data_IF_469604113292
#
_entry.id   IF_469604113292
#
_cell.length_a   1.000
_cell.length_b   1.000
_cell.length_c   1.000
_cell.angle_alpha   90.00
_cell.angle_beta   90.00
_cell.angle_gamma   90.00
#
_symmetry.space_group_name_H-M   'P 1'
#
loop_
_entity.id
_entity.type
_entity.pdbx_description
1 polymer ?
#
# COMPACT_ATOMS: atom_id res chain seq x y z
N UNK A 1 43.90 -10.76 95.66
CA UNK A 1 44.68 -11.50 94.69
C UNK A 1 44.09 -10.92 93.06
N UNK A 2 45.62 -10.68 92.74
CA UNK A 2 45.55 -10.97 90.93
C UNK A 2 44.59 -10.25 89.93
N UNK A 3 44.75 -9.28 89.70
CA UNK A 3 45.12 -9.10 87.90
C UNK A 3 43.95 -8.70 86.75
N UNK A 4 43.82 -7.32 86.71
CA UNK A 4 43.48 -7.01 85.13
C UNK A 4 44.20 -7.59 84.22
N UNK A 5 44.23 -7.26 83.18
CA UNK A 5 43.40 -6.00 82.35
C UNK A 5 42.31 -6.81 81.27
N UNK A 6 41.07 -6.05 80.50
CA UNK A 6 40.06 -5.82 79.42
C UNK A 6 41.29 -5.18 78.41
N UNK A 7 40.31 -5.49 77.09
CA UNK A 7 40.74 -5.55 75.00
C UNK A 7 39.75 -5.33 74.71
N UNK A 8 39.12 -3.84 74.41
CA UNK A 8 38.61 -3.39 73.64
C UNK A 8 38.37 -3.87 72.36
N UNK A 9 37.28 -4.94 71.74
CA UNK A 9 37.23 -5.11 70.11
C UNK A 9 36.01 -3.81 69.63
N UNK A 10 36.83 -3.27 68.48
CA UNK A 10 36.15 -2.51 67.62
C UNK A 10 35.63 -3.38 66.80
N UNK A 11 33.93 -2.81 66.21
CA UNK A 11 33.52 -3.52 65.12
C UNK A 11 34.34 -2.73 63.84
N UNK A 12 34.59 -3.88 62.56
CA UNK A 12 34.86 -3.32 61.40
C UNK A 12 33.47 -3.77 60.64
N UNK A 13 33.18 -2.32 59.57
CA UNK A 13 32.26 -2.20 58.78
C UNK A 13 32.54 -2.80 57.90
N UNK A 14 32.36 -4.32 57.02
CA UNK A 14 32.46 -3.98 55.55
C UNK A 14 31.62 -3.45 54.83
N UNK A 15 31.66 -2.54 53.97
CA UNK A 15 30.88 -2.14 53.07
C UNK A 15 30.70 -2.52 51.51
N UNK A 16 29.90 -3.34 51.52
CA UNK A 16 29.54 -4.01 50.32
C UNK A 16 29.07 -2.59 48.92
N UNK A 17 30.01 -2.44 48.50
CA UNK A 17 29.81 -1.25 46.88
C UNK A 17 28.84 -2.21 45.80
N UNK A 18 27.79 -2.04 45.65
CA UNK A 18 26.59 -2.73 45.00
C UNK A 18 27.04 -1.52 43.77
N UNK A 19 28.00 -1.73 42.66
CA UNK A 19 27.49 -1.39 41.29
C UNK A 19 25.91 -1.48 41.11
N UNK A 20 25.44 -0.57 40.71
CA UNK A 20 24.16 -0.19 40.41
C UNK A 20 24.74 0.15 38.58
N UNK A 21 24.51 -1.42 38.08
CA UNK A 21 24.51 -0.82 36.20
C UNK A 21 23.07 -0.82 35.82
N UNK A 22 22.53 0.44 35.61
CA UNK A 22 21.43 1.45 35.40
C UNK A 22 21.14 0.62 33.90
N UNK A 23 20.81 -0.55 33.81
CA UNK A 23 20.19 -1.26 32.54
C UNK A 23 19.03 -0.05 32.56
N UNK A 24 18.66 0.89 32.07
CA UNK A 24 17.50 1.56 32.06
C UNK A 24 16.38 0.49 31.27
N UNK A 25 15.87 -0.33 31.89
CA UNK A 25 14.05 -0.89 31.34
C UNK A 25 13.46 0.66 30.96
N UNK A 26 13.46 0.92 29.94
CA UNK A 26 12.90 1.56 29.06
C UNK A 26 11.28 1.31 29.52
N UNK A 27 10.77 1.74 30.32
CA UNK A 27 9.08 1.28 30.96
C UNK A 27 8.72 3.20 31.05
N UNK A 28 8.90 4.05 29.99
CA UNK A 28 8.03 5.15 30.50
C UNK A 28 6.39 5.14 29.68
N UNK A 29 5.70 5.09 30.59
CA UNK A 29 4.32 5.56 31.09
C UNK A 29 3.96 6.77 29.45
N UNK A 30 2.80 6.59 28.91
CA UNK A 30 2.52 7.62 27.59
C UNK A 30 2.23 9.03 28.14
N UNK A 31 2.90 10.16 27.39
CA UNK A 31 2.98 11.62 27.27
C UNK A 31 1.51 11.87 27.85
N UNK A 32 1.47 12.55 28.91
CA UNK A 32 -0.50 13.62 28.40
C UNK A 32 -0.12 14.38 27.36
N UNK A 33 -1.07 15.04 26.96
CA UNK A 33 -1.66 15.13 25.40
C UNK A 33 -0.54 15.99 25.16
N UNK A 34 -0.48 17.36 26.24
CA UNK A 34 0.08 18.87 26.33
C UNK A 34 1.73 18.63 25.82
N UNK A 35 2.15 17.58 26.92
CA UNK A 35 3.36 17.07 26.75
C UNK A 35 4.18 16.38 25.71
N UNK A 36 3.13 15.58 25.14
CA UNK A 36 3.30 14.76 23.84
C UNK A 36 3.29 15.75 23.03
N UNK A 37 2.41 16.94 22.55
CA UNK A 37 2.30 17.93 21.73
C UNK A 37 3.70 18.61 21.58
N UNK A 38 4.38 19.40 22.81
CA UNK A 38 5.75 19.86 23.53
C UNK A 38 7.25 19.21 22.74
N UNK A 39 6.84 17.90 23.07
CA UNK A 39 8.19 16.73 23.13
C UNK A 39 8.10 16.73 21.38
N UNK A 40 6.65 16.57 20.76
CA UNK A 40 7.05 16.48 19.18
C UNK A 40 7.53 17.89 18.35
N UNK A 41 7.01 18.98 18.42
CA UNK A 41 7.52 20.18 18.39
C UNK A 41 9.23 20.12 18.85
N UNK A 42 9.18 20.05 19.38
CA UNK A 42 11.40 19.62 19.73
C UNK A 42 11.74 18.77 18.99
N UNK A 43 10.99 17.89 18.76
CA UNK A 43 12.01 17.06 18.09
C UNK A 43 11.59 17.18 16.52
N UNK A 44 10.69 17.99 16.21
CA UNK A 44 10.41 18.17 15.06
C UNK A 44 11.27 19.27 14.60
N UNK A 45 11.63 20.20 15.51
CA UNK A 45 12.80 21.62 15.24
C UNK A 45 13.82 21.28 14.99
N UNK A 46 14.56 20.04 16.01
CA UNK A 46 15.66 19.36 15.71
C UNK A 46 15.65 18.40 14.40
N UNK A 47 14.20 18.00 13.58
CA UNK A 47 14.44 16.98 12.47
C UNK A 47 14.74 15.93 12.89
N UNK A 48 14.33 15.15 13.84
CA UNK A 48 15.29 13.97 14.44
C UNK A 48 14.06 12.66 14.22
N UNK A 49 13.88 12.57 12.81
CA UNK A 49 12.82 11.13 12.33
C UNK A 49 13.12 10.25 13.69
N UNK A 50 14.16 9.49 13.67
CA UNK A 50 14.20 8.49 15.00
C UNK A 50 13.83 8.66 16.34
N UNK A 51 14.29 9.53 16.86
CA UNK A 51 13.57 9.94 17.92
C UNK A 51 12.26 10.13 18.27
N UNK A 52 11.23 11.11 17.13
CA UNK A 52 9.85 11.03 16.65
C UNK A 52 9.11 9.40 16.61
N UNK A 53 10.36 8.72 15.74
CA UNK A 53 9.58 7.56 15.67
C UNK A 53 10.13 6.57 16.94
N UNK A 54 10.92 6.94 17.78
CA UNK A 54 11.16 6.18 19.15
C UNK A 54 9.49 6.83 20.39
N UNK A 55 9.52 7.97 19.75
CA UNK A 55 8.26 8.74 20.86
C UNK A 55 7.00 8.39 20.46
N UNK A 56 6.56 7.92 19.22
CA UNK A 56 5.18 7.44 18.41
C UNK A 56 5.56 5.97 19.37
N UNK A 57 6.56 5.29 18.93
CA UNK A 57 6.32 3.77 19.43
C UNK A 57 6.47 3.25 21.31
N UNK A 58 7.10 4.38 21.89
CA UNK A 58 6.34 4.49 23.39
C UNK A 58 4.82 5.03 23.86
N UNK A 59 4.46 5.77 23.08
CA UNK A 59 3.31 6.80 22.65
C UNK A 59 1.95 5.24 22.76
N UNK A 60 2.33 4.58 21.67
CA UNK A 60 1.38 3.89 21.00
C UNK A 60 1.04 2.59 21.36
N UNK A 61 2.49 1.79 22.04
CA UNK A 61 2.54 0.43 22.12
C UNK A 61 1.24 -0.33 22.97
N UNK A 62 1.01 0.97 24.01
CA UNK A 62 -0.10 0.14 24.94
C UNK A 62 -1.46 0.08 24.11
N UNK A 63 -2.11 -1.42 24.47
CA UNK A 63 -4.10 -1.07 24.36
C UNK A 63 -3.82 -2.16 22.94
N UNK A 64 -5.15 -2.65 22.74
CA UNK A 64 -5.57 -3.17 21.80
C UNK A 64 -5.47 -3.01 20.53
N UNK A 65 -4.86 -3.99 19.31
CA UNK A 65 -4.50 -3.74 17.91
C UNK A 65 -5.22 -2.36 17.19
N UNK A 66 -6.60 -1.85 17.63
CA UNK A 66 -7.36 -0.67 17.25
C UNK A 66 -7.49 0.36 18.04
N UNK A 67 -6.68 0.54 19.02
CA UNK A 67 -5.67 1.46 19.72
C UNK A 67 -4.85 2.10 19.60
N UNK A 68 -4.13 1.14 19.62
CA UNK A 68 -2.97 1.51 18.65
C UNK A 68 -3.07 2.02 17.29
N UNK A 69 -3.22 1.45 16.43
CA UNK A 69 -4.08 2.02 15.37
C UNK A 69 -4.04 3.82 14.84
N UNK A 70 -5.14 3.30 16.01
CA UNK A 70 -5.73 4.74 16.13
C UNK A 70 -4.61 5.69 16.49
N UNK A 71 -4.03 5.23 17.58
CA UNK A 71 -2.93 6.33 18.24
C UNK A 71 -1.77 6.78 17.27
N UNK A 72 -1.32 5.76 16.41
CA UNK A 72 -0.25 6.26 15.20
C UNK A 72 -1.41 7.26 14.18
N UNK A 73 -2.41 7.07 13.89
CA UNK A 73 -2.87 7.68 13.03
C UNK A 73 -3.15 9.19 13.14
N UNK A 74 -3.19 9.11 14.76
CA UNK A 74 -3.53 10.48 15.12
C UNK A 74 -1.73 11.41 15.40
N UNK A 75 -1.28 9.90 15.58
CA UNK A 75 0.30 11.06 15.95
C UNK A 75 0.91 11.30 14.63
N UNK A 76 0.72 10.54 13.43
CA UNK A 76 0.96 11.37 12.23
C UNK A 76 0.18 12.19 11.36
N UNK A 77 -1.20 12.40 11.84
CA UNK A 77 -1.96 13.38 11.87
C UNK A 77 -1.40 15.14 12.02
N UNK A 78 -1.12 14.58 13.66
CA UNK A 78 -0.16 15.57 14.63
C UNK A 78 1.24 16.48 13.69
N UNK A 79 2.03 15.01 13.47
CA UNK A 79 3.43 15.66 13.11
C UNK A 79 3.50 16.26 11.20
N UNK A 80 2.48 15.70 10.64
CA UNK A 80 2.26 16.24 9.22
C UNK A 80 1.47 17.98 9.27
N UNK A 81 1.46 18.42 9.74
CA UNK A 81 0.55 19.81 10.08
C UNK A 81 1.57 20.48 9.00
N UNK A 82 1.13 21.14 8.08
CA UNK A 82 1.39 21.97 6.90
C UNK A 82 3.13 22.49 6.80
N UNK A 83 3.81 21.47 6.79
CA UNK A 83 5.29 21.56 6.03
C UNK A 83 6.52 20.67 6.29
N UNK A 84 5.89 19.40 6.94
CA UNK A 84 6.50 18.31 7.58
C UNK A 84 6.63 17.05 7.25
N UNK A 85 6.44 17.16 5.61
CA UNK A 85 6.20 15.36 4.84
C UNK A 85 7.28 15.05 5.05
N UNK A 86 8.80 15.48 4.68
CA UNK A 86 9.75 14.45 4.79
C UNK A 86 10.23 14.36 5.71
N UNK A 87 9.99 14.89 7.03
CA UNK A 87 10.26 14.33 8.64
C UNK A 87 9.06 13.46 8.65
N UNK A 88 7.84 13.65 8.32
CA UNK A 88 6.56 12.68 9.27
C UNK A 88 7.29 11.31 8.10
N UNK A 89 6.88 10.97 6.56
CA UNK A 89 7.62 10.38 5.83
C UNK A 89 8.89 9.38 6.53
N UNK A 90 10.45 10.04 7.42
CA UNK A 90 11.45 9.69 7.60
C UNK A 90 10.79 9.12 9.07
N UNK A 91 10.17 9.36 9.73
CA UNK A 91 9.44 8.92 11.11
C UNK A 91 8.73 7.76 10.90
N UNK A 92 7.98 7.48 9.60
CA UNK A 92 7.30 6.60 9.66
C UNK A 92 8.34 5.38 9.37
N UNK A 93 8.96 5.55 8.30
CA UNK A 93 10.56 4.93 8.00
C UNK A 93 10.96 3.73 9.03
N UNK A 94 11.27 5.01 9.98
CA UNK A 94 12.25 4.38 11.21
C UNK A 94 11.43 3.72 11.92
N UNK A 95 10.24 4.05 12.13
CA UNK A 95 9.09 2.87 12.88
C UNK A 95 9.21 1.87 12.32
N UNK A 96 8.39 1.86 10.99
CA UNK A 96 7.84 -0.04 10.32
C UNK A 96 9.27 -0.47 10.30
N UNK A 97 10.71 -0.09 10.16
CA UNK A 97 11.86 -1.06 10.49
C UNK A 97 11.79 -1.52 12.23
N UNK A 98 10.94 -1.27 13.11
CA UNK A 98 10.95 -1.61 14.26
C UNK A 98 9.63 -2.00 14.51
N UNK A 99 8.51 -2.09 13.66
CA UNK A 99 7.06 -2.63 14.46
C UNK A 99 6.51 -2.74 12.79
N UNK A 100 6.64 -4.04 12.59
CA UNK A 100 5.82 -4.89 11.59
C UNK A 100 4.85 -4.45 11.03
N UNK A 101 3.89 -4.39 12.52
CA UNK A 101 2.37 -3.59 11.79
C UNK A 101 2.49 -2.70 11.27
N UNK A 102 3.03 -1.52 12.15
CA UNK A 102 3.24 -0.15 11.27
C UNK A 102 3.82 -0.33 9.52
N UNK A 103 4.89 -1.39 9.58
CA UNK A 103 5.28 -1.67 8.13
C UNK A 103 3.89 -1.86 7.62
N UNK A 104 3.53 -3.15 7.90
CA UNK A 104 2.00 -3.67 7.02
C UNK A 104 1.24 -2.21 6.93
N UNK A 105 0.86 -1.72 7.79
CA UNK A 105 -0.01 -0.16 7.38
C UNK A 105 0.62 1.02 6.67
N UNK A 106 1.81 0.69 6.39
CA UNK A 106 2.95 1.96 6.31
C UNK A 106 1.93 2.53 5.23
N UNK A 107 1.41 1.92 4.27
CA UNK A 107 0.47 2.56 2.54
C UNK A 107 -0.38 3.93 3.47
N UNK A 108 -1.10 3.18 4.47
CA UNK A 108 -2.37 4.21 4.95
C UNK A 108 -1.67 5.21 5.72
N UNK A 109 -0.72 4.76 6.43
CA UNK A 109 -0.27 6.32 7.15
C UNK A 109 0.25 7.48 6.47
N UNK A 110 0.64 6.61 5.05
CA UNK A 110 1.17 7.61 3.91
C UNK A 110 0.30 9.11 3.10
N UNK A 111 -1.27 7.85 2.90
CA UNK A 111 -2.38 8.50 2.82
C UNK A 111 -2.68 9.87 3.74
N UNK A 112 -2.31 9.58 5.10
CA UNK A 112 -2.76 10.50 6.34
C UNK A 112 -1.90 11.74 5.80
N UNK A 113 -0.61 11.62 5.70
CA UNK A 113 0.82 12.37 5.33
C UNK A 113 0.63 13.26 4.52
N UNK A 114 -0.17 12.84 3.16
CA UNK A 114 -0.15 13.20 2.20
C UNK A 114 -1.53 14.43 2.57
N UNK A 115 -2.71 14.04 3.09
CA UNK A 115 -3.98 14.48 3.19
C UNK A 115 -3.50 15.96 4.49
N UNK A 116 -2.91 15.49 5.30
CA UNK A 116 -2.53 17.00 6.03
C UNK A 116 -1.44 17.41 5.59
N UNK A 117 -0.52 17.16 4.36
CA UNK A 117 0.61 17.97 3.86
C UNK A 117 -0.31 19.17 2.84
N UNK A 118 -1.23 19.27 2.60
CA UNK A 118 -2.16 19.99 1.55
C UNK A 118 -3.48 20.85 2.32
N UNK A 119 -3.88 22.15 2.02
CA UNK A 119 -4.73 22.50 2.53
C UNK A 119 -5.32 24.09 1.40
N UNK A 120 -6.53 24.29 1.91
CA UNK A 120 -7.01 25.45 0.60
C UNK A 120 -5.95 26.50 0.59
N UNK A 121 -5.62 27.25 -0.34
CA UNK A 121 -4.73 28.13 -0.66
C UNK A 121 -3.70 28.21 -0.74
N UNK A 122 -2.88 26.85 -0.60
CA UNK A 122 -1.62 26.13 -0.96
C UNK A 122 -1.43 25.61 -2.43
N UNK A 123 -0.51 25.47 -3.35
CA UNK A 123 -0.19 24.80 -4.28
C UNK A 123 -0.28 23.38 -3.89
N UNK A 124 -0.89 23.08 -5.32
CA UNK A 124 -0.55 21.45 -5.21
C UNK A 124 -0.14 20.28 -5.88
N UNK A 125 0.47 20.96 -6.80
CA UNK A 125 2.02 20.51 -7.38
C UNK A 125 2.93 20.64 -6.70
N UNK A 126 3.30 21.52 -5.65
CA UNK A 126 4.72 22.05 -4.93
C UNK A 126 4.65 20.87 -3.83
N UNK A 127 2.62 21.22 -3.39
CA UNK A 127 2.93 19.69 -2.06
C UNK A 127 2.91 18.38 -2.04
N UNK A 128 2.72 18.12 -3.41
CA UNK A 128 2.69 16.94 -4.33
C UNK A 128 4.19 16.53 -4.50
N UNK A 129 4.72 17.47 -4.63
CA UNK A 129 6.63 17.03 -5.10
C UNK A 129 7.42 17.05 -3.88
N UNK A 130 6.66 17.31 -2.56
CA UNK A 130 7.66 16.77 -1.30
C UNK A 130 7.27 15.22 -1.15
N UNK A 131 6.48 14.72 -1.72
CA UNK A 131 6.02 13.18 -1.24
C UNK A 131 7.32 12.41 -1.93
N UNK A 132 7.06 11.20 -1.44
CA UNK A 132 7.85 9.93 -1.94
C UNK A 132 7.42 8.61 -2.19
N UNK A 133 7.78 7.70 -2.79
CA UNK A 133 7.37 6.46 -3.05
C UNK A 133 7.54 5.64 -2.07
N UNK A 134 7.64 5.97 -0.44
CA UNK A 134 7.72 5.42 0.29
C UNK A 134 5.96 4.54 0.19
N UNK A 135 6.11 3.08 0.67
CA UNK A 135 4.76 2.83 1.30
C UNK A 135 3.74 2.97 -0.14
N UNK A 136 4.37 2.52 -1.53
CA UNK A 136 3.38 2.40 -2.55
C UNK A 136 2.84 4.08 -2.54
N UNK A 137 3.41 4.81 -2.50
CA UNK A 137 3.57 6.59 -2.86
C UNK A 137 1.60 6.56 -1.92
N UNK A 138 1.39 6.30 -1.09
CA UNK A 138 -0.11 6.92 -0.54
C UNK A 138 0.08 8.73 -0.51
N UNK A 139 1.35 8.39 -0.10
CA UNK A 139 1.74 10.33 0.33
C UNK A 139 0.65 11.19 -0.80
N UNK A 140 1.53 10.94 -2.20
CA UNK A 140 1.04 11.53 -3.42
C UNK A 140 -0.51 11.65 -3.61
N UNK A 141 -1.45 10.13 -3.04
CA UNK A 141 -2.25 9.93 -3.26
C UNK A 141 -3.77 10.58 -2.09
N UNK A 142 -2.57 10.84 -1.08
CA UNK A 142 -3.03 12.01 -0.15
C UNK A 142 -3.69 12.94 -0.09
N UNK A 143 -2.03 13.68 -1.29
CA UNK A 143 -2.67 14.95 -1.46
C UNK A 143 -3.72 15.49 -2.29
N UNK A 144 -4.06 14.21 -2.83
CA UNK A 144 -5.14 14.26 -4.15
C UNK A 144 -6.21 14.09 -3.44
N UNK A 145 -6.47 13.25 -2.75
CA UNK A 145 -7.47 13.00 -1.96
C UNK A 145 -7.69 14.47 -1.59
N UNK A 146 -7.23 15.27 -0.30
CA UNK A 146 -7.21 16.47 -0.09
C UNK A 146 -7.78 17.55 -0.90
N UNK A 147 -6.69 17.38 -1.90
CA UNK A 147 -7.20 18.76 -2.92
C UNK A 147 -8.77 18.11 -3.54
N UNK A 148 -9.13 17.22 -3.75
CA UNK A 148 -10.64 17.15 -4.51
C UNK A 148 -11.22 17.54 -3.43
N UNK A 149 -11.45 16.91 -2.11
CA UNK A 149 -12.35 16.84 -0.42
C UNK A 149 -12.21 18.25 0.03
N UNK A 150 -11.03 19.32 0.01
CA UNK A 150 -11.33 20.10 1.01
C UNK A 150 -12.00 21.48 0.46
N UNK A 151 -12.61 21.36 -0.41
CA UNK A 151 -14.37 22.25 -0.84
C UNK A 151 -14.69 22.26 -2.26
N UNK A 152 -16.21 22.50 -2.13
CA UNK A 152 -16.77 23.06 -3.70
C UNK A 152 -17.30 21.46 -3.63
N UNK A 153 -17.89 21.42 -5.02
CA UNK A 153 -19.03 20.09 -5.79
C UNK A 153 -17.38 19.82 -6.76
N UNK A 154 -17.30 18.31 -6.91
CA UNK A 154 -16.11 18.13 -7.48
C UNK A 154 -16.80 18.20 -9.00
N UNK A 155 -16.50 18.58 -10.15
CA UNK A 155 -16.82 18.43 -11.08
C UNK A 155 -15.73 18.38 -12.44
N UNK A 156 -15.87 18.00 -13.74
CA UNK A 156 -15.03 17.59 -14.48
C UNK A 156 -13.62 18.78 -15.18
N UNK A 157 -13.95 19.67 -14.72
CA UNK A 157 -12.48 20.90 -14.87
C UNK A 157 -11.77 20.38 -13.81
N UNK A 158 -11.65 20.23 -12.88
CA UNK A 158 -11.32 20.15 -11.66
C UNK A 158 -10.56 18.84 -11.36
N UNK A 159 -10.84 17.41 -12.17
CA UNK A 159 -10.27 16.18 -12.85
C UNK A 159 -9.61 16.29 -13.38
N UNK A 160 -9.83 17.10 -14.53
CA UNK A 160 -9.22 16.78 -16.02
C UNK A 160 -7.67 17.42 -16.07
N UNK A 161 -8.00 18.52 -15.72
CA UNK A 161 -6.64 19.74 -15.75
C UNK A 161 -5.48 19.82 -14.40
N UNK A 162 -5.92 18.66 -13.19
CA UNK A 162 -5.54 18.59 -11.96
C UNK A 162 -3.86 17.98 -12.55
N UNK A 163 -3.66 16.37 -13.01
CA UNK A 163 -2.57 15.99 -12.94
C UNK A 163 -1.64 16.49 -14.30
N UNK A 164 -2.25 17.36 -15.23
CA UNK A 164 -1.51 18.31 -16.31
C UNK A 164 -0.59 19.18 -15.28
N UNK A 165 -1.27 19.75 -14.02
CA UNK A 165 -1.03 21.01 -13.22
C UNK A 165 0.28 20.26 -12.71
N UNK A 166 -0.32 19.27 -11.88
CA UNK A 166 0.89 18.19 -10.92
C UNK A 166 1.90 17.42 -11.41
N UNK A 167 1.85 16.66 -12.54
CA UNK A 167 2.44 16.03 -12.93
C UNK A 167 2.62 15.40 -13.79
N UNK A 168 2.40 16.30 -15.22
CA UNK A 168 2.58 16.18 -16.77
C UNK A 168 3.15 15.21 -17.09
N UNK A 169 2.96 14.49 -18.30
CA UNK A 169 3.73 13.04 -19.13
C UNK A 169 4.62 13.40 -19.72
N UNK A 170 5.10 15.02 -19.72
CA UNK A 170 6.98 15.50 -19.97
C UNK A 170 7.83 15.22 -19.02
N UNK A 171 7.14 15.33 -17.53
CA UNK A 171 8.08 15.30 -16.35
C UNK A 171 8.37 13.90 -15.83
N UNK A 172 7.55 12.95 -15.52
CA UNK A 172 7.34 11.32 -15.00
C UNK A 172 6.05 10.66 -15.57
N UNK A 173 5.66 9.94 -16.47
CA UNK A 173 4.96 8.82 -16.28
C UNK A 173 4.77 8.12 -15.49
N UNK A 174 5.29 8.24 -14.41
CA UNK A 174 5.62 7.83 -13.12
C UNK A 174 4.85 8.52 -12.21
N UNK A 175 4.82 9.73 -11.82
CA UNK A 175 4.60 11.13 -10.82
C UNK A 175 2.88 11.12 -11.36
N UNK A 176 2.45 10.78 -13.21
CA UNK A 176 1.71 10.70 -13.61
C UNK A 176 0.50 9.87 -13.22
N UNK A 177 1.29 9.01 -12.75
CA UNK A 177 0.69 7.55 -12.76
C UNK A 177 -0.04 7.88 -10.93
N UNK A 178 0.96 8.05 -10.23
CA UNK A 178 0.31 8.25 -8.81
C UNK A 178 -1.01 9.80 -8.43
N UNK A 179 -0.49 10.35 -9.14
CA UNK A 179 -1.42 11.27 -9.61
C UNK A 179 -3.18 10.94 -9.86
N UNK A 180 -2.95 10.36 -11.07
CA UNK A 180 -4.33 9.80 -11.16
C UNK A 180 -5.16 8.83 -10.92
N UNK A 181 -4.05 7.92 -10.70
CA UNK A 181 -4.76 6.83 -9.13
C UNK A 181 -5.42 7.99 -7.96
N UNK A 182 -4.54 8.42 -7.66
CA UNK A 182 -5.27 9.50 -6.29
C UNK A 182 -6.32 10.20 -6.49
N UNK A 183 -6.92 10.78 -7.73
CA UNK A 183 -7.77 10.68 -8.31
C UNK A 183 -9.26 10.22 -7.88
N UNK A 184 -8.81 8.52 -8.20
CA UNK A 184 -9.66 7.42 -7.98
C UNK A 184 -10.00 7.71 -6.50
N UNK A 185 -9.18 7.46 -5.54
CA UNK A 185 -9.17 7.48 -4.31
C UNK A 185 -9.74 8.69 -3.92
N UNK A 186 -9.69 10.24 -4.32
CA UNK A 186 -10.18 11.39 -3.88
C UNK A 186 -11.86 11.59 -4.68
N UNK A 187 -12.27 10.94 -5.55
CA UNK A 187 -13.59 11.12 -6.11
C UNK A 187 -14.33 9.88 -5.22
N UNK A 188 -13.74 8.34 -4.55
CA UNK A 188 -14.43 8.23 -4.03
C UNK A 188 -14.59 8.44 -2.59
N UNK A 189 -13.50 9.28 -2.10
CA UNK A 189 -13.97 9.95 -0.82
C UNK A 189 -14.60 11.25 -0.75
N UNK A 190 -14.46 12.09 -1.83
CA UNK A 190 -15.91 12.94 -1.82
C UNK A 190 -17.01 12.87 -2.66
N UNK A 191 -17.00 11.43 -2.70
CA UNK A 191 -18.77 10.62 -3.04
C UNK A 191 -19.27 9.98 -2.20
N UNK A 192 -18.41 9.79 -1.04
CA UNK A 192 -19.19 8.46 0.28
C UNK A 192 -18.91 7.70 -0.65
N UNK A 193 -17.90 6.88 -0.90
CA UNK A 193 -17.59 5.57 -1.55
C UNK A 193 -18.89 5.06 -2.45
N UNK A 194 -19.55 5.92 -3.16
CA UNK A 194 -20.69 5.74 -4.27
C UNK A 194 -19.68 5.35 -5.69
N UNK A 195 -19.08 4.19 -5.40
CA UNK A 195 -18.06 3.83 -6.48
C UNK A 195 -18.47 3.87 -8.46
N UNK A 196 -19.91 3.83 -8.60
CA UNK A 196 -20.43 4.31 -10.03
C UNK A 196 -20.25 5.68 -10.34
N UNK A 197 -20.35 6.76 -9.35
CA UNK A 197 -20.21 8.02 -9.70
C UNK A 197 -18.74 8.41 -9.59
N UNK A 198 -17.84 7.32 -8.79
CA UNK A 198 -16.26 7.83 -8.85
C UNK A 198 -15.83 7.32 -10.27
N UNK A 199 -16.26 6.01 -10.80
CA UNK A 199 -15.97 5.47 -11.99
C UNK A 199 -16.67 6.55 -13.28
N UNK A 200 -17.92 7.44 -12.78
CA UNK A 200 -18.13 8.24 -13.91
C UNK A 200 -17.17 9.59 -13.89
N UNK A 201 -16.67 9.80 -12.59
CA UNK A 201 -15.78 11.13 -12.92
C UNK A 201 -14.48 10.65 -13.20
N UNK A 202 -13.90 9.71 -12.78
CA UNK A 202 -12.68 8.88 -13.86
C UNK A 202 -13.02 9.16 -15.53
N UNK A 203 -14.25 8.82 -15.90
CA UNK A 203 -14.54 8.80 -17.76
C UNK A 203 -13.79 10.33 -17.89
N UNK A 204 -13.86 11.34 -17.14
CA UNK A 204 -13.74 13.07 -17.29
C UNK A 204 -12.24 12.83 -18.43
N UNK A 205 -11.25 12.20 -17.35
CA UNK A 205 -9.90 12.42 -18.51
C UNK A 205 -9.56 11.41 -19.84
N UNK A 206 -8.91 12.54 -20.24
CA UNK A 206 -8.75 12.30 -21.73
C UNK A 206 -8.39 10.70 -21.93
N UNK A 207 -7.27 10.60 -21.30
CA UNK A 207 -6.43 9.25 -21.87
C UNK A 207 -7.17 7.80 -21.39
N UNK A 208 -7.32 7.07 -22.20
CA UNK A 208 -7.34 5.50 -21.66
C UNK A 208 -6.40 4.96 -20.80
N UNK A 209 -5.10 5.65 -20.86
CA UNK A 209 -3.80 5.40 -19.58
C UNK A 209 -4.08 6.21 -18.31
N UNK A 210 -4.80 7.03 -18.49
CA UNK A 210 -5.06 7.91 -17.07
C UNK A 210 -6.46 7.30 -16.56
N UNK A 211 -7.55 7.30 -17.63
CA UNK A 211 -9.11 6.50 -16.97
C UNK A 211 -8.54 5.37 -16.17
N UNK A 212 -7.88 3.98 -16.81
CA UNK A 212 -7.38 3.42 -16.23
C UNK A 212 -6.53 3.12 -14.91
N UNK A 213 -6.13 3.96 -14.55
CA UNK A 213 -5.18 4.08 -13.33
C UNK A 213 -5.95 5.03 -12.18
N UNK A 214 -7.15 5.99 -12.73
CA UNK A 214 -7.94 5.99 -12.13
C UNK A 214 -9.02 5.48 -11.48
N UNK A 215 -9.77 4.55 -12.53
CA UNK A 215 -10.14 3.42 -12.11
C UNK A 215 -9.91 2.52 -11.08
N UNK A 216 -8.46 2.30 -11.23
CA UNK A 216 -7.19 1.44 -10.09
C UNK A 216 -7.22 2.55 -8.93
N UNK A 217 -7.53 3.42 -8.78
CA UNK A 217 -7.71 4.18 -7.28
C UNK A 217 -9.03 4.28 -6.59
N UNK A 218 -9.84 3.85 -7.56
CA UNK A 218 -11.52 3.99 -7.24
C UNK A 218 -11.23 2.57 -6.91
N UNK A 219 -11.14 1.73 -7.65
CA UNK A 219 -11.64 0.08 -6.99
C UNK A 219 -10.71 -0.04 -6.04
N UNK A 220 -9.72 0.03 -5.53
CA UNK A 220 -8.49 0.17 -4.52
C UNK A 220 -9.06 0.85 -3.07
N UNK A 221 -9.53 1.93 -3.10
CA UNK A 221 -10.08 2.75 -2.39
C UNK A 221 -11.55 2.00 -1.93
N UNK A 222 -12.80 1.69 -2.83
CA UNK A 222 -13.43 0.95 -2.46
C UNK A 222 -13.66 -0.37 -1.47
N UNK A 223 -12.02 -1.05 -2.26
CA UNK A 223 -11.99 -2.24 -1.52
C UNK A 223 -11.79 -2.48 -0.33
N UNK A 224 -10.72 -1.71 0.13
CA UNK A 224 -10.07 -1.16 1.87
C UNK A 224 -11.28 -0.50 2.47
N UNK A 225 -12.06 0.45 1.98
CA UNK A 225 -13.28 0.63 2.40
C UNK A 225 -14.56 0.22 2.90
N UNK A 226 -14.43 -0.90 1.79
CA UNK A 226 -15.28 -2.26 2.53
C UNK A 226 -14.99 -3.06 3.81
N UNK A 227 -13.92 -3.12 3.93
CA UNK A 227 -13.80 -3.81 5.08
C UNK A 227 -13.56 -3.72 6.62
N UNK A 228 -14.62 -4.66 7.05
CA UNK A 228 -14.81 -4.16 8.33
C UNK A 228 -13.33 -3.79 9.29
N UNK A 229 -13.83 -3.11 10.29
CA UNK A 229 -12.26 -2.34 10.82
C UNK A 229 -11.48 -1.66 10.09
N UNK A 230 -11.54 -1.30 8.95
CA UNK A 230 -10.68 -0.86 7.68
C UNK A 230 -10.12 0.41 7.84
N UNK A 231 -9.15 0.56 7.42
CA UNK A 231 -7.96 1.55 7.26
C UNK A 231 -8.26 3.42 7.13
N UNK A 232 -9.54 3.18 7.34
CA UNK A 232 -9.78 5.15 6.98
C UNK A 232 -10.70 5.67 8.46
N UNK A 233 -10.87 4.79 9.54
CA UNK A 233 -11.35 5.42 10.85
C UNK A 233 -10.90 6.58 11.04
N UNK A 234 -9.82 7.28 11.19
CA UNK A 234 -8.85 8.86 11.01
C UNK A 234 -9.35 9.56 9.70
N UNK A 235 -9.20 9.14 8.79
CA UNK A 235 -9.49 9.79 7.35
C UNK A 235 -11.05 9.70 7.16
N UNK A 236 -11.29 8.91 7.36
CA UNK A 236 -12.75 9.42 7.28
C UNK A 236 -13.25 10.52 8.55
N UNK A 237 -13.16 10.38 9.40
CA UNK A 237 -13.42 11.28 10.66
C UNK A 237 -12.42 12.77 10.21
N UNK A 238 -11.71 12.66 9.26
CA UNK A 238 -10.82 14.00 8.91
C UNK A 238 -11.59 14.31 7.68
N UNK A 239 -11.99 13.64 6.38
CA UNK A 239 -13.16 13.81 5.26
C UNK A 239 -14.11 14.70 6.04
N UNK A 240 -14.91 14.16 7.18
CA UNK A 240 -16.11 14.76 7.75
C UNK A 240 -15.81 15.58 8.95
N UNK A 241 -14.73 15.66 9.25
CA UNK A 241 -14.64 17.19 9.78
C UNK A 241 -15.12 18.31 9.14
N UNK A 242 -16.20 19.40 9.68
CA UNK A 242 -16.18 20.65 8.58
C UNK A 242 -15.62 21.77 8.91
N UNK A 243 -14.88 21.94 7.77
CA UNK A 243 -13.86 22.52 7.55
C UNK A 243 -14.60 23.76 7.56
N UNK A 244 -15.48 24.57 8.25
CA UNK A 244 -16.55 26.04 8.24
C UNK A 244 -18.18 25.43 8.12
N UNK A 245 -18.41 26.26 8.59
CA UNK A 245 -20.41 25.69 8.68
C UNK A 245 -20.46 26.50 6.84
N UNK A 246 -20.91 25.58 6.30
CA UNK A 246 -21.92 25.54 5.12
C UNK A 246 -22.16 24.07 5.57
N UNK A 247 -23.37 24.21 5.61
CA UNK A 247 -25.08 23.05 5.60
C UNK A 247 -25.35 23.16 3.98
N UNK A 248 -24.49 22.73 3.27
CA UNK A 248 -25.18 22.76 1.76
C UNK A 248 -25.78 20.88 2.02
N UNK A 249 -27.31 20.96 2.44
CA UNK A 249 -28.06 19.88 1.94
C UNK A 249 -28.49 19.53 0.65
N UNK A 250 -27.18 19.30 -0.04
CA UNK A 250 -27.53 18.48 -1.51
C UNK A 250 -28.37 17.65 -1.53
N UNK A 251 -29.25 17.58 -2.01
CA UNK A 251 -30.32 16.17 -2.27
C UNK A 251 -29.35 15.16 -3.17
N UNK A 252 -28.16 14.60 -2.94
CA UNK A 252 -27.61 13.29 -3.42
C UNK A 252 -28.32 12.60 -3.10
N UNK A 253 -28.85 12.20 -4.35
CA UNK A 253 -29.55 10.65 -4.25
C UNK A 253 -29.18 9.86 -3.20
N UNK A 254 -29.15 9.31 -2.11
CA UNK A 254 -28.54 8.07 -1.27
C UNK A 254 -28.09 7.16 -2.40
N UNK A 255 -27.11 6.96 -2.58
CA UNK A 255 -26.77 6.22 -3.57
C UNK A 255 -27.01 4.25 -2.87
N UNK A 256 -27.82 3.44 -3.82
CA UNK A 256 -28.07 2.20 -3.07
C UNK A 256 -27.11 1.59 -3.21
N UNK A 257 -25.97 1.62 -3.82
CA UNK A 257 -25.18 1.36 -4.09
C UNK A 257 -23.90 0.43 -2.90
N UNK A 258 -24.24 -0.66 -2.93
CA UNK A 258 -23.08 -1.44 -1.83
C UNK A 258 -21.47 -1.52 -2.21
N UNK A 259 -20.83 -1.61 -1.09
CA UNK A 259 -19.53 -1.97 -1.98
C UNK A 259 -19.17 -3.01 -1.25
N UNK A 260 -20.21 -3.98 -0.91
CA UNK A 260 -20.02 -5.27 -1.15
C UNK A 260 -21.41 -6.12 -0.58
N UNK A 261 -21.21 -7.22 -1.68
CA UNK A 261 -22.82 -8.27 -1.49
C UNK A 261 -22.66 -9.22 -1.40
N UNK A 262 -23.20 -9.84 -0.42
CA UNK A 262 -23.58 -11.06 0.53
C UNK A 262 -23.03 -12.54 -0.37
N UNK A 263 -24.28 -12.17 -1.35
CA UNK A 263 -24.35 -13.27 -2.09
C UNK A 263 -23.47 -13.22 -3.54
N UNK A 264 -22.70 -13.11 -3.94
CA UNK A 264 -21.94 -12.61 -5.11
C UNK A 264 -20.68 -12.05 -4.66
N UNK A 265 -19.64 -12.83 -5.10
CA UNK A 265 -18.16 -13.17 -4.44
C UNK A 265 -17.54 -12.35 -5.65
N UNK A 266 -18.19 -11.85 -6.52
CA UNK A 266 -17.23 -11.16 -7.70
C UNK A 266 -17.84 -9.88 -7.48
N UNK A 267 -18.64 -9.18 -6.92
CA UNK A 267 -18.99 -8.01 -6.37
C UNK A 267 -18.40 -6.95 -6.23
N UNK A 268 -18.23 -5.85 -6.65
CA UNK A 268 -18.75 -5.30 -7.75
C UNK A 268 -18.62 -5.43 -9.24
N UNK A 269 -17.28 -6.03 -9.59
CA UNK A 269 -17.05 -6.79 -10.93
C UNK A 269 -18.05 -7.12 -11.70
N UNK A 270 -18.89 -8.12 -11.27
CA UNK A 270 -20.05 -8.36 -11.63
C UNK A 270 -21.12 -7.89 -12.52
N UNK A 271 -21.46 -6.35 -12.01
CA UNK A 271 -22.63 -5.51 -12.14
C UNK A 271 -21.40 -4.21 -13.22
N UNK A 272 -20.30 -3.84 -12.53
CA UNK A 272 -20.06 -3.04 -13.29
C UNK A 272 -19.80 -3.18 -14.84
N UNK A 273 -19.90 -1.66 -15.60
CA UNK A 273 -19.75 -1.63 -17.65
C UNK A 273 -17.88 -2.94 -17.86
N UNK A 274 -18.17 -3.18 -19.00
CA UNK A 274 -16.83 -4.01 -19.14
C UNK A 274 -15.78 -2.88 -19.31
N UNK A 275 -15.80 -2.02 -19.80
CA UNK A 275 -14.77 -0.97 -19.90
C UNK A 275 -13.70 -0.60 -18.46
N UNK A 276 -14.68 -1.46 -17.34
CA UNK A 276 -14.12 -1.11 -15.79
C UNK A 276 -13.71 -1.93 -15.17
N UNK A 277 -14.18 -3.80 -16.11
CA UNK A 277 -14.00 -5.08 -15.59
C UNK A 277 -12.53 -5.09 -15.57
N UNK A 278 -11.53 -4.68 -16.17
CA UNK A 278 -9.95 -4.60 -16.01
C UNK A 278 -9.63 -4.42 -14.86
N UNK A 279 -9.52 -3.36 -14.32
CA UNK A 279 -9.09 -2.60 -13.51
C UNK A 279 -9.85 -2.88 -11.96
N UNK A 280 -11.65 -3.57 -11.89
CA UNK A 280 -12.00 -4.09 -10.85
C UNK A 280 -11.48 -5.31 -10.18
N UNK A 281 -11.43 -6.09 -11.35
CA UNK A 281 -10.84 -7.86 -11.16
C UNK A 281 -9.09 -7.65 -10.94
N UNK A 282 -8.53 -6.93 -11.03
CA UNK A 282 -7.31 -6.27 -10.60
C UNK A 282 -7.16 -6.19 -8.83
N UNK A 283 -8.08 -6.02 -8.67
CA UNK A 283 -8.16 -5.32 -7.70
C UNK A 283 -9.32 -5.88 -6.40
N UNK A 284 -9.66 -7.40 -6.38
CA UNK A 284 -10.68 -7.94 -5.66
C UNK A 284 -10.67 -9.20 -5.25
N UNK A 285 -8.86 -9.52 -5.28
CA UNK A 285 -8.35 -10.60 -4.82
C UNK A 285 -8.61 -10.93 -3.51
N UNK A 286 -8.19 -10.08 -2.61
CA UNK A 286 -8.63 -10.07 -0.95
C UNK A 286 -9.89 -10.08 -0.84
N UNK A 287 -10.65 -9.50 -1.81
CA UNK A 287 -12.25 -9.57 -0.93
C UNK A 287 -12.71 -10.56 -1.60
N UNK A 288 -12.72 -11.32 -2.40
CA UNK A 288 -12.93 -12.39 -3.25
C UNK A 288 -12.64 -13.66 -1.95
N UNK A 289 -11.06 -13.44 -1.38
CA UNK A 289 -10.78 -14.23 -0.64
C UNK A 289 -11.83 -14.02 1.26
N UNK A 290 -11.92 -13.16 1.12
CA UNK A 290 -12.51 -13.05 2.63
C UNK A 290 -13.65 -13.49 2.77
N UNK A 291 -14.50 -13.34 1.37
CA UNK A 291 -15.75 -13.92 1.02
C UNK A 291 -15.85 -15.17 1.57
N UNK A 292 -14.81 -15.55 1.34
CA UNK A 292 -14.92 -17.48 1.07
C UNK A 292 -13.71 -17.90 2.26
N UNK A 293 -13.63 -17.15 3.22
CA UNK A 293 -13.32 -17.58 4.62
C UNK A 293 -11.22 -17.83 4.04
N UNK A 294 -11.22 -17.37 3.27
CA UNK A 294 -9.66 -16.96 3.62
C UNK A 294 -9.15 -18.28 2.12
N UNK A 295 -9.93 -19.02 1.62
CA UNK A 295 -9.79 -20.63 1.05
C UNK A 295 -9.35 -20.10 -0.10
N UNK A 296 -8.07 -20.24 -1.19
CA UNK A 296 -7.49 -20.31 -2.38
C UNK A 296 -8.27 -20.94 -3.47
N UNK A 297 -9.09 -22.62 -2.73
CA UNK A 297 -9.70 -23.33 -3.58
C UNK A 297 -10.55 -22.89 -4.51
N UNK A 298 -11.41 -22.41 -3.29
CA UNK A 298 -13.26 -21.57 -3.12
C UNK A 298 -12.79 -20.23 -4.05
N UNK A 299 -11.69 -19.66 -3.50
CA UNK A 299 -11.88 -18.19 -4.53
C UNK A 299 -11.29 -18.52 -6.20
N UNK A 300 -10.12 -19.13 -6.34
CA UNK A 300 -10.17 -20.09 -7.50
C UNK A 300 -11.28 -20.27 -8.65
N UNK A 301 -12.18 -20.94 -7.41
CA UNK A 301 -13.84 -21.24 -8.24
C UNK A 301 -14.29 -20.39 -8.70
N UNK A 302 -14.27 -19.19 -7.79
CA UNK A 302 -14.82 -17.87 -8.01
C UNK A 302 -14.36 -17.19 -8.96
N UNK A 303 -12.68 -17.20 -9.01
CA UNK A 303 -12.26 -16.80 -10.78
C UNK A 303 -12.89 -17.24 -11.61
N UNK A 304 -13.41 -18.74 -11.24
CA UNK A 304 -13.00 -19.59 -13.03
C UNK A 304 -15.19 -18.61 -13.38
N UNK A 305 -15.48 -17.90 -12.57
CA UNK A 305 -17.15 -17.62 -12.71
C UNK A 305 -16.73 -16.20 -13.55
N UNK A 306 -15.81 -15.81 -13.63
CA UNK A 306 -15.56 -14.29 -13.79
C UNK A 306 -15.48 -14.45 -15.58
N UNK A 307 -15.55 -13.40 -16.03
CA UNK A 307 -15.97 -12.88 -17.71
C UNK A 307 -14.85 -13.53 -18.06
N UNK A 308 -14.13 -14.49 -19.57
CA UNK A 308 -13.20 -14.73 -19.98
C UNK A 308 -12.04 -13.52 -20.43
N UNK A 309 -12.51 -12.64 -21.20
CA UNK A 309 -11.71 -11.52 -20.82
C UNK A 309 -10.72 -10.86 -20.00
N UNK A 310 -11.65 -11.13 -18.66
CA UNK A 310 -11.08 -10.39 -17.59
C UNK A 310 -10.74 -10.92 -16.72
N UNK A 311 -10.91 -12.66 -16.72
CA UNK A 311 -10.50 -13.79 -15.91
C UNK A 311 -9.33 -13.89 -15.14
N UNK A 312 -8.64 -13.76 -16.24
CA UNK A 312 -6.83 -13.73 -16.18
C UNK A 312 -6.77 -12.43 -14.53
N UNK A 313 -7.24 -11.41 -15.02
CA UNK A 313 -7.07 -10.03 -13.88
C UNK A 313 -7.61 -10.48 -12.15
N UNK A 314 -8.28 -11.53 -12.39
CA UNK A 314 -8.92 -12.10 -11.05
C UNK A 314 -8.24 -12.91 -10.52
N UNK A 315 -7.67 -14.16 -11.67
CA UNK A 315 -6.22 -14.96 -10.64
C UNK A 315 -4.93 -13.89 -10.26
N UNK A 316 -4.70 -12.74 -11.63
CA UNK A 316 -3.36 -12.36 -10.52
C UNK A 316 -3.94 -11.63 -9.63
N UNK A 317 -4.93 -10.85 -9.17
CA UNK A 317 -5.40 -10.32 -8.15
C UNK A 317 -5.22 -11.37 -6.88
N UNK A 318 -6.04 -12.65 -7.10
CA UNK A 318 -5.41 -13.62 -6.28
C UNK A 318 -4.12 -13.50 -5.69
N UNK A 319 -3.32 -13.97 -6.83
CA UNK A 319 -1.33 -13.58 -6.62
C UNK A 319 -0.99 -12.67 -6.08
N UNK A 320 -1.56 -11.73 -6.17
CA UNK A 320 -0.91 -10.78 -4.99
C UNK A 320 -1.69 -10.70 -3.90
N UNK A 321 -2.63 -11.24 -3.37
CA UNK A 321 -2.98 -11.55 -2.23
C UNK A 321 -2.43 -12.63 -1.13
N UNK A 322 -1.92 -13.68 -2.47
CA UNK A 322 -1.41 -14.72 -1.51
C UNK A 322 -0.13 -14.32 -1.32
N UNK A 323 0.80 -13.65 -2.14
CA UNK A 323 1.75 -12.91 -1.66
C UNK A 323 1.99 -12.01 -0.52
N UNK A 324 0.78 -11.08 -0.32
CA UNK A 324 1.00 -10.39 1.00
C UNK A 324 0.72 -11.11 1.84
N UNK A 325 0.00 -12.12 1.98
CA UNK A 325 -1.00 -13.01 3.42
C UNK A 325 0.23 -13.89 3.52
N UNK A 326 1.06 -14.24 2.76
CA UNK A 326 2.50 -15.43 3.25
C UNK A 326 3.11 -15.12 3.61
N UNK A 327 3.02 -13.26 3.46
CA UNK A 327 4.48 -12.42 3.97
C UNK A 327 5.76 -12.80 2.81
N UNK A 328 5.69 -13.40 1.62
CA UNK A 328 5.94 -13.45 0.44
C UNK A 328 6.55 -15.33 0.48
N UNK A 329 5.87 -16.02 1.20
CA UNK A 329 6.43 -17.17 1.60
C UNK A 329 5.91 -18.44 0.33
N UNK A 330 7.27 -18.67 -0.37
CA UNK A 330 7.30 -19.11 -1.66
C UNK A 330 6.48 -20.92 -1.68
N UNK A 331 6.64 -21.11 -0.83
CA UNK A 331 5.53 -22.61 -0.97
C UNK A 331 4.54 -22.93 -0.77
N UNK A 332 3.90 -21.44 0.75
CA UNK A 332 2.63 -21.72 0.30
C UNK A 332 1.86 -20.63 -0.67
N UNK A 333 2.46 -19.85 -0.77
CA UNK A 333 2.23 -19.07 -2.02
C UNK A 333 1.88 -19.95 -3.53
N UNK A 334 3.07 -21.13 -3.83
CA UNK A 334 2.46 -22.14 -4.52
C UNK A 334 1.64 -23.28 -4.88
N UNK A 335 1.43 -23.43 -3.32
CA UNK A 335 0.22 -23.69 -2.97
C UNK A 335 -0.95 -23.39 -3.15
N UNK A 336 -1.26 -22.00 -2.49
CA UNK A 336 -2.52 -21.55 -3.19
C UNK A 336 -2.53 -21.19 -4.35
N UNK A 337 -1.45 -20.98 -5.59
CA UNK A 337 -1.79 -20.42 -7.08
C UNK A 337 -2.00 -22.03 -7.83
N UNK A 338 -1.28 -22.95 -7.21
CA UNK A 338 -2.36 -24.52 -8.02
C UNK A 338 -3.54 -24.82 -7.87
N UNK A 339 -4.60 -23.98 -7.50
CA UNK A 339 -5.96 -24.34 -7.13
C UNK A 339 -6.40 -23.52 -8.86
N UNK A 340 -8.14 -24.41 -9.28
CA UNK A 340 -9.18 -23.22 -10.50
C UNK A 340 -8.62 -23.62 -11.15
N UNK A 341 -8.91 -23.00 -12.83
CA UNK A 341 -8.93 -23.75 -14.04
C UNK A 341 -7.13 -23.38 -14.04
N UNK A 342 -6.61 -25.03 -14.95
CA UNK A 342 -5.09 -24.93 -15.41
C UNK A 342 -4.84 -23.87 -15.85
N UNK A 343 -5.46 -23.42 -17.36
CA UNK A 343 -5.38 -22.61 -17.96
C UNK A 343 -5.13 -21.17 -17.53
N UNK A 344 -5.81 -20.65 -15.94
CA UNK A 344 -5.71 -19.32 -15.80
C UNK A 344 -4.89 -19.42 -14.32
N UNK A 345 -4.63 -20.45 -14.06
CA UNK A 345 -3.67 -20.54 -12.96
C UNK A 345 -2.38 -19.66 -13.31
N UNK A 346 -1.56 -19.61 -14.49
CA UNK A 346 -0.32 -19.08 -14.97
C UNK A 346 -0.41 -17.42 -14.61
N UNK A 347 -1.63 -16.88 -14.29
CA UNK A 347 -1.97 -15.44 -13.82
C UNK A 347 -2.16 -15.31 -12.46
N UNK A 348 -1.97 -16.12 -11.67
CA UNK A 348 -1.99 -16.44 -10.50
C UNK A 348 -0.39 -16.10 -9.99
N UNK A 349 0.35 -17.12 -10.30
CA UNK A 349 1.75 -17.04 -10.31
C UNK A 349 2.34 -15.76 -10.95
N UNK A 350 1.68 -15.36 -11.96
CA UNK A 350 2.00 -13.53 -12.22
C UNK A 350 2.49 -12.66 -11.31
N UNK A 351 0.49 -12.71 -10.93
CA UNK A 351 0.48 -11.92 -9.41
C UNK A 351 1.27 -11.89 -8.46
N UNK A 352 1.76 -13.30 -7.65
CA UNK A 352 2.46 -13.68 -7.00
C UNK A 352 4.25 -12.91 -6.97
N UNK A 353 4.67 -12.90 -8.57
CA UNK A 353 5.83 -12.85 -9.00
C UNK A 353 6.09 -11.31 -8.78
N UNK A 354 4.77 -10.69 -9.53
CA UNK A 354 5.00 -8.93 -9.62
C UNK A 354 4.99 -8.36 -8.43
N UNK A 355 4.01 -8.81 -7.47
CA UNK A 355 4.29 -8.67 -6.12
C UNK A 355 5.56 -8.46 -5.14
N UNK A 356 6.12 -9.63 -5.53
CA UNK A 356 7.51 -10.22 -4.91
C UNK A 356 8.40 -9.11 -5.35
N UNK A 357 8.57 -8.62 -6.33
CA UNK A 357 9.54 -7.59 -7.01
C UNK A 357 9.10 -6.48 -6.51
N UNK A 358 7.94 -5.95 -6.66
CA UNK A 358 7.11 -4.65 -6.42
C UNK A 358 7.28 -3.98 -4.29
N UNK A 359 7.14 -5.33 -3.89
CA UNK A 359 7.64 -4.24 -2.26
C UNK A 359 8.87 -4.53 -1.97
N UNK A 360 9.67 -5.52 -2.83
CA UNK A 360 10.83 -5.33 -2.45
C UNK A 360 12.42 -4.80 -3.41
N UNK A 361 11.47 -4.03 -4.65
CA UNK A 361 12.75 -3.46 -5.70
C UNK A 361 13.21 -4.29 -5.80
N UNK A 362 13.49 -5.65 -5.67
CA UNK A 362 14.57 -6.72 -6.12
C UNK A 362 13.86 -7.94 -7.50
N UNK A 363 14.42 -7.78 -8.72
CA UNK A 363 14.68 -8.67 -8.99
C UNK A 363 14.48 -10.01 -8.83
N UNK A 364 15.49 -10.34 -8.29
CA UNK A 364 16.42 -11.67 -7.65
C UNK A 364 15.15 -12.31 -6.67
N UNK A 365 14.48 -11.25 -5.96
CA UNK A 365 13.31 -12.40 -5.06
C UNK A 365 12.52 -12.86 -6.30
N UNK A 366 12.06 -12.39 -7.17
CA UNK A 366 11.44 -13.15 -7.93
C UNK A 366 12.09 -13.99 -8.89
N UNK A 367 12.98 -13.95 -9.47
CA UNK A 367 13.70 -15.51 -9.87
C UNK A 367 14.07 -16.13 -9.03
N UNK A 368 14.61 -15.74 -7.76
CA UNK A 368 14.25 -17.02 -6.40
C UNK A 368 12.86 -17.96 -6.82
N UNK A 369 11.96 -17.00 -6.66
CA UNK A 369 10.55 -17.48 -6.65
C UNK A 369 10.00 -18.31 -8.15
N UNK A 370 10.20 -17.77 -9.49
CA UNK A 370 10.44 -18.89 -10.26
C UNK A 370 10.68 -19.94 -10.69
N UNK A 371 12.32 -20.12 -9.91
CA UNK A 371 12.45 -21.22 -9.70
C UNK A 371 12.01 -22.45 -9.02
N UNK A 372 11.35 -22.43 -8.02
CA UNK A 372 10.19 -23.40 -7.33
C UNK A 372 9.03 -23.44 -7.81
N UNK A 373 8.59 -22.64 -8.70
CA UNK A 373 7.36 -22.71 -9.77
C UNK A 373 7.65 -24.31 -10.37
N UNK A 374 6.47 -24.63 -10.09
CA UNK A 374 6.33 -26.60 -11.33
C UNK A 374 7.06 -25.99 -12.36
N UNK A 375 7.93 -26.72 -13.35
CA UNK A 375 8.22 -26.57 -14.48
C UNK A 375 6.88 -26.85 -15.53
N UNK A 376 6.80 -25.83 -16.69
CA UNK A 376 5.43 -26.08 -17.07
C UNK A 376 4.82 -24.29 -17.52
N UNK A 377 3.92 -24.28 -17.84
CA UNK A 377 3.27 -23.10 -18.24
C UNK A 377 3.51 -21.89 -16.87
N UNK A 378 3.04 -22.49 -16.03
CA UNK A 378 3.29 -21.28 -14.71
C UNK A 378 4.53 -20.77 -14.88
N UNK A 379 5.72 -21.45 -14.73
CA UNK A 379 7.17 -21.25 -14.39
C UNK A 379 7.31 -20.36 -15.62
N UNK A 380 6.86 -20.49 -16.80
CA UNK A 380 7.13 -19.70 -18.33
C UNK A 380 6.41 -18.83 -18.19
N UNK A 381 5.32 -18.79 -17.45
CA UNK A 381 4.36 -17.04 -17.42
C UNK A 381 5.04 -16.69 -16.38
N UNK A 382 5.96 -16.96 -15.07
CA UNK A 382 6.57 -16.12 -13.99
C UNK A 382 7.64 -15.72 -14.99
N UNK A 383 8.73 -16.42 -15.05
CA UNK A 383 9.83 -15.73 -15.75
C UNK A 383 9.46 -14.60 -16.86
N UNK A 384 8.28 -14.27 -17.33
CA UNK A 384 8.39 -13.51 -18.77
C UNK A 384 7.49 -12.20 -17.72
N UNK A 385 6.78 -12.49 -16.50
CA UNK A 385 6.30 -11.64 -15.45
C UNK A 385 7.60 -11.13 -14.33
N UNK A 386 8.45 -11.31 -14.22
CA UNK A 386 10.03 -11.27 -13.57
C UNK A 386 10.41 -9.97 -14.97
N UNK A 387 10.74 -10.31 -15.72
CA UNK A 387 10.95 -9.18 -16.84
C UNK A 387 10.48 -8.32 -17.59
N UNK A 388 8.94 -8.21 -17.30
CA UNK A 388 8.38 -7.42 -17.28
C UNK A 388 8.54 -6.13 -15.66
N UNK A 389 8.64 -7.01 -15.00
CA UNK A 389 8.98 -5.80 -13.39
C UNK A 389 10.48 -5.21 -13.52
N UNK A 390 11.60 -6.26 -13.82
CA UNK A 390 12.60 -5.71 -14.47
C UNK A 390 12.73 -4.63 -15.57
N UNK A 391 11.79 -4.31 -16.46
CA UNK A 391 11.35 -3.77 -17.63
C UNK A 391 10.64 -1.95 -17.02
N UNK A 392 10.05 -2.36 -15.62
CA UNK A 392 9.16 -1.40 -15.04
C UNK A 392 10.80 -0.64 -13.80
N UNK A 393 11.17 -1.48 -13.52
CA UNK A 393 12.53 -0.79 -12.65
C UNK A 393 13.48 -0.09 -12.99
N UNK A 394 13.85 -0.47 -14.54
CA UNK A 394 15.29 -0.24 -15.53
C UNK A 394 14.21 0.08 -16.86
N UNK A 395 13.27 1.30 -16.46
CA UNK A 395 12.75 1.85 -18.19
C UNK A 395 13.06 1.61 -19.18
N UNK A 396 14.40 2.80 -19.24
CA UNK A 396 15.56 3.38 -20.19
C UNK A 396 16.48 2.58 -20.21
N UNK A 397 16.94 1.94 -19.25
CA UNK A 397 18.15 1.09 -19.35
C UNK A 397 18.59 -0.36 -19.42
N UNK A 398 18.19 -0.91 -20.95
CA UNK A 398 18.53 -1.88 -21.51
C UNK A 398 19.61 -2.65 -21.35
N UNK A 399 20.56 -2.34 -20.55
CA UNK A 399 21.98 -3.19 -20.30
C UNK A 399 21.29 -3.44 -18.93
N UNK A 400 21.33 -2.57 -18.22
CA UNK A 400 20.71 -3.10 -16.80
C UNK A 400 19.19 -4.09 -16.89
N UNK A 401 18.51 -4.30 -17.78
CA UNK A 401 17.56 -5.21 -17.58
C UNK A 401 17.82 -6.45 -18.26
N UNK A 402 18.88 -6.46 -19.55
CA UNK A 402 19.79 -7.58 -19.51
C UNK A 402 20.38 -8.71 -18.81
N UNK A 403 21.43 -7.42 -17.71
CA UNK A 403 21.62 -8.04 -16.65
C UNK A 403 21.26 -8.56 -15.33
N UNK A 404 20.04 -7.65 -15.48
CA UNK A 404 19.11 -8.00 -14.10
C UNK A 404 18.46 -9.80 -14.90
N UNK A 405 17.82 -10.05 -16.00
CA UNK A 405 17.79 -11.27 -16.63
C UNK A 405 19.12 -12.01 -16.79
N UNK A 406 19.68 -12.09 -17.10
CA UNK A 406 21.20 -12.72 -16.80
C UNK A 406 21.35 -13.50 -15.36
N UNK A 407 20.42 -13.22 -14.12
CA UNK A 407 20.77 -13.90 -12.85
C UNK A 407 19.45 -14.89 -13.24
N UNK A 408 18.41 -15.47 -14.11
CA UNK A 408 17.82 -16.20 -14.06
C UNK A 408 18.61 -17.57 -14.78
N UNK A 409 17.90 -18.58 -14.72
CA UNK A 409 18.79 -20.26 -15.36
C UNK A 409 18.29 -19.92 -16.70
N UNK A 410 19.57 -20.92 -17.42
CA UNK A 410 19.08 -20.96 -18.68
C UNK A 410 17.72 -21.07 -19.14
N UNK A 411 17.07 -21.66 -18.27
CA UNK A 411 15.65 -21.97 -18.57
C UNK A 411 14.50 -20.95 -18.52
N UNK A 412 14.93 -19.92 -17.58
CA UNK A 412 13.98 -18.39 -17.44
C UNK A 412 14.50 -18.02 -18.21
N UNK A 413 15.61 -17.42 -18.62
CA UNK A 413 16.40 -15.97 -19.15
C UNK A 413 16.11 -15.99 -20.33
N UNK A 414 15.65 -16.69 -21.60
CA UNK A 414 14.74 -15.96 -22.33
C UNK A 414 13.45 -15.59 -22.56
N UNK A 415 12.99 -16.24 -21.91
CA UNK A 415 11.38 -15.47 -21.42
C UNK A 415 11.55 -14.24 -20.33
N UNK A 416 12.49 -14.26 -19.59
CA UNK A 416 12.40 -13.02 -19.04
C UNK A 416 13.15 -12.29 -19.93
N UNK A 417 14.04 -12.33 -20.96
CA UNK A 417 14.73 -10.68 -21.42
C UNK A 417 13.44 -10.50 -22.42
N UNK A 418 12.43 -11.65 -22.76
CA UNK A 418 11.13 -10.90 -23.76
C UNK A 418 10.31 -10.10 -22.92
N UNK A 419 9.52 -10.98 -21.31
CA UNK A 419 9.11 -9.65 -20.85
C UNK A 419 9.68 -8.62 -20.64
N UNK A 420 11.01 -8.19 -20.46
CA UNK A 420 11.56 -6.94 -20.49
C UNK A 420 12.29 -6.42 -21.82
N UNK A 421 11.33 -7.69 -23.05
CA UNK A 421 11.04 -6.40 -24.39
C UNK A 421 12.64 -6.17 -24.86
N UNK A 422 13.36 -7.04 -24.35
CA UNK A 422 14.84 -7.03 -24.79
C UNK A 422 14.65 -8.56 -26.17
N UNK A 423 13.76 -9.01 -26.53
CA UNK A 423 13.44 -9.95 -27.42
C UNK A 423 11.94 -9.81 -28.24
N UNK A 424 12.03 -9.42 -29.48
CA UNK A 424 9.99 -9.10 -29.91
C UNK A 424 9.59 -10.55 -30.28
N UNK A 425 10.51 -12.33 -29.96
CA UNK A 425 9.66 -12.97 -30.48
C UNK A 425 9.56 -13.72 -28.62
N UNK A 426 8.11 -14.10 -28.58
CA UNK A 426 8.07 -14.99 -27.55
C UNK A 426 8.40 -16.58 -27.59
N UNK A 427 8.88 -16.69 -26.05
CA UNK A 427 9.78 -17.96 -26.09
C UNK A 427 8.73 -19.41 -26.30
N UNK A 428 8.77 -20.17 -26.94
CA UNK A 428 8.38 -21.64 -27.52
C UNK A 428 7.61 -21.85 -26.38
N UNK A 429 5.70 -22.30 -26.80
CA UNK A 429 5.58 -22.92 -25.56
C UNK A 429 4.85 -21.45 -25.00
N UNK A 430 4.80 -20.17 -25.08
CA UNK A 430 4.64 -19.01 -24.31
C UNK A 430 2.81 -18.62 -24.77
N UNK A 431 1.90 -19.04 -23.67
CA UNK A 431 0.20 -19.31 -24.23
C UNK A 431 0.08 -17.61 -24.64
N UNK A 432 -0.55 -17.61 -25.24
CA UNK A 432 -1.21 -16.05 -25.93
C UNK A 432 -2.31 -15.90 -24.81
N UNK A 433 -2.70 -15.06 -24.62
CA UNK A 433 -3.93 -14.64 -23.29
C UNK A 433 -4.50 -15.38 -24.67
N UNK A 434 -6.30 -15.88 -23.54
CA UNK A 434 -7.03 -16.15 -24.21
C UNK A 434 -7.92 -15.36 -24.33
N UNK A 435 -7.96 -15.34 -26.37
CA UNK A 435 -8.53 -14.86 -26.91
C UNK A 435 -7.65 -13.84 -27.96
N UNK A 436 -6.56 -13.68 -27.56
CA UNK A 436 -5.19 -12.90 -28.55
C UNK A 436 -4.83 -14.15 -29.34
N UNK A 437 -4.98 -13.82 -30.79
CA UNK A 437 -4.12 -15.17 -32.13
C UNK A 437 -2.88 -14.63 -31.81
N UNK A 438 -2.27 -15.90 -32.28
CA UNK A 438 -0.71 -16.09 -32.53
C UNK A 438 -0.39 -15.01 -33.49
#
# INVERSE_FOLDING_TARGET
>A
MNRRPGRAQAAVWVVLLTLMLTTGCWSGRPLAEAALASRMEELAGAGDSVALARLALRQCEPGTSDERQRCYEGYFVALSDSGRVALALGTLAALARVDHRVEADGHVYTHLIGIKAWRPGRDVGATFATCTGLFQSGCYHGVIQAYLTATGEVDSARVAGLCDAVASTAGSAWLRFQCVHGIGHGLEMSWNWDLPRALAGCDWLESAWDREGCYGGAFMENAVASIPGGHHAVARMIASEPQGHSAHGGQGAVSSFRMRDSADALYPCSIVGERYQSSCFMLQGGIILQRVGMDFERAAAECDRAPAPVRHNCYLSLGTSASGITIRDARQTIAHCSHGDPGYQPWCFVGVVKNFIDVTARPSDGIAFCQLVPAGRNRRQCWVAVGEQIRVLHATDAGAQALACAGAPPEGREACRYGARLLATPPPGFPVRPGERE
#
